data_IF_823161457076
#
_entry.id   IF_823161457076
#
_cell.length_a   1.000
_cell.length_b   1.000
_cell.length_c   1.000
_cell.angle_alpha   90.00
_cell.angle_beta   90.00
_cell.angle_gamma   90.00
#
_symmetry.space_group_name_H-M   'P 1'
#
loop_
_entity.id
_entity.type
_entity.pdbx_description
1 polymer ?
#
# COMPACT_ATOMS: atom_id res chain seq x y z
N UNK A 1 0.96 8.62 -4.48
CA UNK A 1 -0.17 9.10 -3.61
C UNK A 1 -1.13 7.80 -4.11
N UNK A 2 -1.61 7.89 -5.09
CA UNK A 2 -2.82 6.44 -5.99
C UNK A 2 -2.43 5.35 -5.59
N UNK A 3 -0.77 5.06 -5.78
CA UNK A 3 0.16 3.83 -5.98
C UNK A 3 -0.44 3.06 -4.55
N UNK A 4 -1.25 3.79 -3.29
CA UNK A 4 -1.38 2.47 -1.95
C UNK A 4 -2.54 2.11 -1.84
N UNK A 5 -3.60 2.74 -2.35
CA UNK A 5 -4.84 2.09 -2.47
C UNK A 5 -4.90 1.36 -3.66
N UNK A 6 -4.37 1.66 -4.58
CA UNK A 6 -4.74 0.78 -5.36
C UNK A 6 -3.91 -0.57 -5.99
N UNK A 7 -2.53 -0.53 -5.57
CA UNK A 7 -1.47 -1.57 -5.81
C UNK A 7 -2.28 -2.57 -4.62
N UNK A 8 -2.25 -3.78 -5.24
CA UNK A 8 -2.35 -4.85 -4.28
C UNK A 8 -1.05 -4.80 -3.28
N UNK A 9 -1.37 -4.70 -1.76
CA UNK A 9 -0.11 -4.82 -0.92
C UNK A 9 0.95 -5.98 -1.81
N UNK A 10 1.98 -5.30 -2.41
CA UNK A 10 3.06 -6.28 -2.96
C UNK A 10 3.99 -6.40 -1.08
N UNK A 11 3.61 -7.60 -0.37
CA UNK A 11 3.86 -8.06 0.85
C UNK A 11 5.51 -7.39 0.42
N UNK A 12 6.39 -6.71 1.49
CA UNK A 12 7.26 -6.65 1.66
C UNK A 12 7.87 -8.17 1.27
N UNK A 13 8.35 -8.29 0.28
CA UNK A 13 9.10 -9.81 -0.28
C UNK A 13 10.49 -9.14 -0.17
N UNK A 14 10.85 -10.70 1.11
CA UNK A 14 12.19 -10.78 1.38
C UNK A 14 12.86 -10.40 0.41
N UNK A 15 13.73 -9.66 0.09
CA UNK A 15 14.18 -8.53 -0.74
C UNK A 15 14.51 -9.69 -2.45
N UNK A 16 14.73 -9.03 -3.21
CA UNK A 16 14.74 -9.79 -4.45
C UNK A 16 16.03 -10.22 -4.57
N UNK A 17 16.81 -11.42 -4.09
CA UNK A 17 17.66 -12.00 -3.53
C UNK A 17 18.13 -13.51 -4.24
N UNK A 18 19.03 -13.80 -4.85
CA UNK A 18 19.12 -15.45 -4.98
C UNK A 18 19.23 -15.57 -3.53
N UNK A 19 18.69 -17.52 -3.34
CA UNK A 19 18.48 -17.80 -2.09
C UNK A 19 16.85 -17.70 -1.50
N UNK A 20 16.31 -17.36 -1.84
CA UNK A 20 14.67 -17.57 -1.72
C UNK A 20 13.98 -19.03 -1.70
N UNK A 21 13.46 -19.14 -0.40
CA UNK A 21 12.43 -20.20 -0.14
C UNK A 21 11.23 -19.64 0.00
N UNK A 22 10.72 -19.87 -1.36
CA UNK A 22 9.13 -19.20 -1.45
C UNK A 22 7.92 -20.79 -1.73
N UNK A 23 7.14 -20.52 -0.78
CA UNK A 23 6.05 -22.00 -0.74
C UNK A 23 4.65 -21.33 -1.32
N UNK A 24 4.00 -21.47 -1.92
CA UNK A 24 2.23 -21.10 -2.03
C UNK A 24 1.82 -22.79 -1.64
N UNK A 25 0.86 -22.79 -0.28
CA UNK A 25 -0.11 -23.41 -0.05
C UNK A 25 -1.03 -24.36 -1.33
N UNK A 26 -1.21 -25.15 -1.33
CA UNK A 26 -2.40 -25.67 -2.22
C UNK A 26 -3.61 -25.03 -1.46
N UNK A 27 -4.92 -24.71 -2.26
CA UNK A 27 -5.88 -24.63 -1.96
C UNK A 27 -6.62 -25.13 -1.34
N UNK A 28 -6.78 -25.10 0.08
CA UNK A 28 -7.22 -26.14 1.19
C UNK A 28 -8.42 -25.78 1.34
N UNK A 29 -9.01 -24.78 1.50
CA UNK A 29 -10.46 -23.82 1.70
C UNK A 29 -10.87 -23.06 0.32
N UNK A 30 -12.10 -23.17 -0.08
CA UNK A 30 -12.03 -22.56 -1.03
C UNK A 30 -11.91 -20.80 -0.87
N UNK A 31 -11.81 -19.88 -1.41
CA UNK A 31 -11.44 -18.45 -1.22
C UNK A 31 -9.99 -18.48 -0.27
N UNK A 32 -9.55 -18.92 -0.19
CA UNK A 32 -8.44 -19.02 0.80
C UNK A 32 -7.29 -19.29 0.11
N UNK A 33 -6.22 -17.86 0.47
CA UNK A 33 -4.95 -18.86 -0.40
C UNK A 33 -3.90 -18.04 0.65
N UNK A 34 -2.69 -18.86 0.71
CA UNK A 34 -1.80 -19.07 1.79
C UNK A 34 -0.14 -18.77 1.22
N UNK A 35 0.64 -18.39 1.64
CA UNK A 35 2.11 -18.26 0.91
C UNK A 35 2.92 -17.42 2.07
N UNK A 36 4.08 -18.65 2.04
CA UNK A 36 5.06 -17.81 2.84
C UNK A 36 6.22 -18.13 2.38
N UNK A 37 7.39 -17.18 2.49
CA UNK A 37 9.21 -16.93 1.71
C UNK A 37 9.82 -17.16 3.20
N UNK A 38 11.12 -17.73 2.94
CA UNK A 38 12.31 -17.56 3.76
C UNK A 38 13.60 -17.49 3.14
N UNK A 39 14.07 -16.51 3.18
CA UNK A 39 15.38 -16.22 2.82
C UNK A 39 16.72 -16.27 3.90
N UNK A 40 17.47 -17.29 3.80
CA UNK A 40 18.87 -17.75 5.16
C UNK A 40 19.90 -16.46 5.03
N UNK A 41 20.23 -16.26 6.45
CA UNK A 41 20.99 -15.22 6.43
C UNK A 41 22.41 -15.91 5.61
N UNK A 42 23.16 -14.85 4.83
CA UNK A 42 24.47 -14.34 4.05
C UNK A 42 26.03 -14.09 4.95
N UNK A 43 26.22 -13.95 4.02
CA UNK A 43 27.85 -13.62 4.67
C UNK A 43 27.84 -12.09 5.24
N UNK A 44 26.68 -11.43 5.05
CA UNK A 44 26.67 -9.92 5.43
C UNK A 44 25.46 -9.60 5.48
N UNK A 45 24.59 -10.02 5.38
CA UNK A 45 22.48 -10.53 5.88
C UNK A 45 22.01 -11.15 6.87
N UNK A 46 21.44 -10.86 7.92
CA UNK A 46 20.45 -11.32 8.52
C UNK A 46 19.47 -12.45 7.72
N UNK A 47 18.73 -13.23 8.25
CA UNK A 47 17.37 -14.18 7.44
C UNK A 47 16.68 -12.95 7.43
N UNK A 48 15.30 -13.61 6.71
CA UNK A 48 14.13 -13.02 6.60
C UNK A 48 13.12 -13.58 6.55
N UNK A 49 12.07 -13.80 6.64
CA UNK A 49 10.82 -14.61 6.54
C UNK A 49 9.63 -13.94 6.57
N UNK A 50 8.65 -13.90 5.50
CA UNK A 50 7.17 -13.31 5.26
C UNK A 50 6.17 -14.42 5.02
N UNK A 51 4.60 -14.02 5.15
CA UNK A 51 4.17 -14.75 4.87
C UNK A 51 2.43 -14.02 4.94
N UNK A 52 1.54 -14.17 3.96
CA UNK A 52 0.67 -14.01 3.36
C UNK A 52 -0.60 -14.89 3.58
N UNK A 53 -1.98 -13.93 3.37
CA UNK A 53 -2.83 -14.39 3.69
C UNK A 53 -3.99 -13.89 2.70
N UNK A 54 -4.44 -14.24 1.91
CA UNK A 54 -5.87 -14.03 0.85
C UNK A 54 -6.92 -14.33 1.06
N UNK A 55 -8.18 -13.73 1.13
CA UNK A 55 -9.52 -14.03 1.39
C UNK A 55 -10.56 -13.61 -0.07
N UNK A 56 -11.19 -14.40 -0.32
CA UNK A 56 -12.07 -14.27 -1.58
C UNK A 56 -13.17 -15.22 -1.65
N UNK A 57 -13.75 -15.91 -0.56
CA UNK A 57 -14.70 -16.51 -0.27
C UNK A 57 -15.92 -15.94 -0.20
N UNK A 58 -16.10 -14.81 -0.26
CA UNK A 58 -17.41 -13.85 0.15
C UNK A 58 -17.27 -12.82 -1.52
N UNK A 59 -18.12 -12.65 -2.15
CA UNK A 59 -18.72 -12.15 -3.35
C UNK A 59 -18.48 -10.87 -2.73
N UNK A 60 -17.74 -10.17 -3.92
CA UNK A 60 -17.65 -8.68 -3.78
C UNK A 60 -16.30 -8.71 -2.64
N UNK A 61 -16.20 -9.40 -1.87
CA UNK A 61 -15.09 -8.93 -0.91
C UNK A 61 -13.47 -10.09 -0.98
N UNK A 62 -12.82 -8.88 -1.07
CA UNK A 62 -11.45 -9.38 -0.94
C UNK A 62 -10.62 -8.53 0.05
N UNK A 63 -9.81 -9.81 1.18
CA UNK A 63 -9.52 -8.91 2.23
C UNK A 63 -7.76 -10.05 1.88
N UNK A 64 -6.82 -9.05 2.27
CA UNK A 64 -5.46 -9.74 2.72
C UNK A 64 -4.76 -8.87 3.87
N UNK A 65 -3.87 -10.16 4.27
CA UNK A 65 -2.81 -9.74 5.39
C UNK A 65 -1.44 -10.46 5.04
N UNK A 66 -0.71 -9.70 5.94
CA UNK A 66 0.84 -9.97 5.29
C UNK A 66 2.09 -9.65 6.40
N UNK A 67 2.54 -10.20 6.68
CA UNK A 67 3.56 -10.09 7.59
C UNK A 67 4.91 -10.17 7.34
N UNK A 68 6.02 -9.41 7.14
CA UNK A 68 7.32 -9.80 6.84
C UNK A 68 8.22 -9.12 7.48
N UNK A 69 9.47 -9.88 8.40
CA UNK A 69 10.26 -9.60 9.70
C UNK A 69 11.24 -9.95 8.63
N UNK A 70 12.54 -8.81 8.96
CA UNK A 70 13.67 -9.04 8.37
C UNK A 70 14.90 -9.33 9.46
N UNK A 71 15.70 -9.69 9.82
CA UNK A 71 16.50 -10.21 11.05
C UNK A 71 17.72 -8.92 10.99
N UNK A 72 17.97 -8.37 9.85
CA UNK A 72 18.89 -6.84 9.89
C UNK A 72 19.29 -6.47 8.23
N UNK A 73 19.29 -5.95 7.76
CA UNK A 73 20.38 -5.43 6.80
C UNK A 73 21.92 -5.34 7.10
N UNK A 74 22.96 -5.48 6.81
CA UNK A 74 24.24 -4.53 7.15
C UNK A 74 24.05 -3.56 5.73
N UNK A 75 23.60 -2.94 6.10
CA UNK A 75 24.12 -1.46 5.53
C UNK A 75 25.38 -0.54 5.64
N UNK A 76 26.04 -1.57 4.40
CA UNK A 76 27.55 -0.86 4.28
C UNK A 76 28.67 -1.35 5.25
N UNK A 77 29.96 -1.02 5.07
CA UNK A 77 31.33 -1.81 6.13
C UNK A 77 30.74 -0.67 7.38
N UNK A 78 30.52 -1.04 8.52
CA UNK A 78 30.06 -0.44 9.45
C UNK A 78 28.85 -0.27 9.77
N UNK A 79 27.89 0.14 9.24
CA UNK A 79 26.44 0.08 9.69
C UNK A 79 26.00 -0.66 10.50
N UNK A 80 25.16 -0.31 11.54
CA UNK A 80 24.01 -0.91 12.11
C UNK A 80 23.39 -2.08 11.29
N UNK A 81 23.11 -3.17 12.05
CA UNK A 81 21.97 -4.13 11.22
C UNK A 81 20.64 -3.31 11.76
N UNK A 82 20.00 -3.22 10.82
CA UNK A 82 18.06 -2.72 10.91
C UNK A 82 17.62 -3.61 11.09
N UNK A 83 17.04 -4.02 11.62
CA UNK A 83 15.94 -5.44 11.81
C UNK A 83 14.17 -4.67 11.39
N UNK A 84 13.50 -4.94 11.19
CA UNK A 84 12.39 -4.50 10.66
C UNK A 84 11.44 -5.61 10.65
N UNK A 85 10.03 -5.32 11.02
CA UNK A 85 8.98 -5.72 10.90
C UNK A 85 7.87 -5.02 9.58
N UNK A 86 7.60 -5.75 8.98
CA UNK A 86 6.50 -5.01 8.10
C UNK A 86 4.44 -5.93 8.36
N UNK A 87 3.93 -4.98 8.54
CA UNK A 87 2.71 -5.90 8.77
C UNK A 87 1.69 -5.15 7.69
N UNK A 88 0.68 -5.67 6.84
CA UNK A 88 0.12 -4.93 6.10
C UNK A 88 -1.10 -5.98 5.73
N UNK A 89 -2.50 -5.25 5.63
CA UNK A 89 -3.48 -5.20 5.77
C UNK A 89 -4.29 -4.85 4.75
N UNK A 90 -5.19 -5.18 3.99
CA UNK A 90 -6.17 -4.42 3.04
C UNK A 90 -7.53 -5.50 2.52
N UNK A 91 -8.28 -4.89 3.19
CA UNK A 91 -9.87 -5.16 2.68
C UNK A 91 -10.63 -4.22 1.48
N UNK A 92 -11.13 -4.99 0.49
CA UNK A 92 -11.81 -4.17 -0.49
C UNK A 92 -13.18 -5.02 -0.82
N UNK A 93 -13.91 -4.19 -0.96
CA UNK A 93 -15.84 -4.40 -0.82
C UNK A 93 -16.23 -4.04 -2.51
N UNK A 94 -16.90 -5.00 -2.91
CA UNK A 94 -17.94 -4.19 -4.22
C UNK A 94 -19.23 -4.26 -3.97
N UNK A 95 -20.36 -3.93 -3.25
CA UNK A 95 -21.33 -3.86 -3.78
C UNK A 95 -22.29 -3.15 -4.72
N UNK A 96 -22.42 -3.75 -5.47
CA UNK A 96 -23.24 -3.06 -7.02
C UNK A 96 -22.43 -2.00 -7.47
N UNK A 97 -22.74 -1.01 -7.80
CA UNK A 97 -22.04 0.66 -8.10
C UNK A 97 -20.69 0.96 -7.20
N UNK A 98 -21.08 0.39 -5.96
CA UNK A 98 -19.95 0.88 -5.29
C UNK A 98 -18.85 0.05 -4.67
N UNK A 99 -17.98 0.69 -4.85
CA UNK A 99 -16.32 -0.25 -4.25
C UNK A 99 -15.70 0.25 -3.30
N UNK A 100 -15.30 -0.05 -1.73
CA UNK A 100 -14.94 0.32 -0.54
C UNK A 100 -13.57 -0.32 -0.56
N UNK A 101 -12.65 0.58 -0.31
CA UNK A 101 -11.52 -0.28 -0.03
C UNK A 101 -10.46 0.63 1.11
N UNK A 102 -9.98 -0.64 1.80
CA UNK A 102 -9.13 0.07 3.11
C UNK A 102 -7.50 -0.37 3.17
N UNK A 103 -6.44 0.25 3.29
CA UNK A 103 -5.43 -0.69 3.71
C UNK A 103 -4.77 0.06 4.75
N UNK A 104 -4.06 -0.50 5.44
CA UNK A 104 -3.04 -0.33 6.81
C UNK A 104 -1.77 -1.09 6.31
N UNK A 105 -0.90 -0.19 6.83
CA UNK A 105 0.47 -0.29 6.06
C UNK A 105 1.64 -0.27 7.22
N UNK A 106 2.41 -0.95 8.33
CA UNK A 106 3.09 -0.55 9.27
C UNK A 106 3.92 -1.23 9.36
N UNK A 107 5.44 -0.21 9.09
CA UNK A 107 6.99 -0.76 9.41
C UNK A 107 7.38 0.21 10.73
N UNK A 108 7.60 -1.35 11.32
CA UNK A 108 8.50 -0.90 12.73
C UNK A 108 9.84 -1.22 12.15
N UNK A 109 10.52 -0.39 12.94
CA UNK A 109 12.10 -0.96 12.60
C UNK A 109 13.05 -0.35 14.26
N UNK A 110 13.88 -1.27 14.42
CA UNK A 110 14.63 -1.20 15.93
C UNK A 110 14.76 0.12 16.03
N UNK A 111 15.26 0.84 14.91
CA UNK A 111 15.29 2.29 15.08
C UNK A 111 14.11 2.91 15.16
N UNK A 112 14.26 3.97 15.90
CA UNK A 112 12.20 4.14 16.24
C UNK A 112 12.05 5.46 15.15
N UNK A 113 13.27 6.40 15.00
CA UNK A 113 12.69 6.78 13.79
C UNK A 113 12.42 6.84 12.37
N UNK A 114 13.10 5.14 12.09
CA UNK A 114 12.22 4.59 11.08
C UNK A 114 11.31 4.26 10.86
N UNK A 115 10.42 4.18 11.89
CA UNK A 115 9.22 3.49 11.94
C UNK A 115 7.79 4.57 11.35
N UNK A 116 6.98 3.86 10.84
CA UNK A 116 6.47 4.62 9.89
C UNK A 116 4.70 3.58 9.63
N UNK A 117 3.43 4.54 9.81
CA UNK A 117 1.99 3.81 9.88
C UNK A 117 1.61 4.38 8.36
N UNK A 118 0.77 4.07 8.07
CA UNK A 118 0.18 4.70 6.18
C UNK A 118 -1.21 3.50 6.34
N UNK A 119 -2.00 4.64 6.86
CA UNK A 119 -3.49 4.24 6.73
C UNK A 119 -4.39 4.82 5.09
N UNK A 120 -5.14 3.92 4.36
CA UNK A 120 -5.60 4.66 3.24
C UNK A 120 -7.11 4.10 3.12
N UNK A 121 -7.71 4.96 2.82
CA UNK A 121 -9.61 4.68 2.59
C UNK A 121 -9.95 4.83 1.54
N UNK A 122 -10.73 4.21 0.61
CA UNK A 122 -11.43 5.01 -0.69
C UNK A 122 -12.50 4.23 -1.00
N UNK A 123 -13.39 5.03 -2.01
CA UNK A 123 -15.10 4.58 -1.80
C UNK A 123 -14.78 5.51 -3.35
N UNK A 124 -15.22 4.26 -4.04
CA UNK A 124 -15.56 4.36 -5.65
C UNK A 124 -17.32 4.74 -6.07
N UNK A 125 -17.75 5.15 -6.89
CA UNK A 125 -19.09 5.05 -7.31
C UNK A 125 -19.19 4.93 -8.82
N UNK A 126 -19.70 3.62 -9.43
CA UNK A 126 -20.04 4.03 -10.74
C UNK A 126 -21.38 4.51 -10.76
N UNK A 127 -21.79 5.97 -11.39
CA UNK A 127 -22.90 6.48 -11.91
C UNK A 127 -23.46 6.26 -12.58
N UNK A 128 -22.84 5.72 -13.93
CA UNK A 128 -23.35 4.88 -14.65
C UNK A 128 -22.19 3.89 -15.24
N UNK A 129 -22.31 2.96 -16.66
CA UNK A 129 -21.53 2.23 -17.07
C UNK A 129 -20.29 3.22 -17.42
N UNK A 130 -20.52 4.33 -17.78
CA UNK A 130 -19.37 5.24 -18.53
C UNK A 130 -18.61 6.21 -17.91
N UNK A 131 -19.27 6.78 -16.33
CA UNK A 131 -19.03 7.49 -15.58
C UNK A 131 -19.21 6.97 -14.20
N UNK A 132 -17.74 7.22 -13.53
CA UNK A 132 -17.33 7.25 -12.58
C UNK A 132 -16.80 7.94 -11.35
N UNK A 133 -16.73 8.55 -9.77
CA UNK A 133 -16.14 8.95 -8.76
C UNK A 133 -15.87 8.15 -8.17
N UNK A 134 -14.66 8.80 -7.52
CA UNK A 134 -13.87 8.19 -6.30
C UNK A 134 -13.35 9.24 -5.22
N UNK A 135 -13.18 8.97 -4.40
CA UNK A 135 -12.28 9.78 -3.20
C UNK A 135 -11.62 8.96 -2.35
N UNK A 136 -10.45 9.24 -2.06
CA UNK A 136 -9.28 8.66 -1.40
C UNK A 136 -8.49 9.78 -0.43
N UNK A 137 -8.28 9.17 0.52
CA UNK A 137 -7.70 9.50 1.60
C UNK A 137 -6.08 8.77 2.02
N UNK A 138 -5.56 8.79 2.11
CA UNK A 138 -4.04 8.50 3.02
C UNK A 138 -3.74 8.90 3.94
N UNK A 139 -3.28 8.57 4.72
CA UNK A 139 -2.87 9.01 6.15
C UNK A 139 -1.41 8.82 6.69
N UNK A 140 -0.28 9.24 6.83
CA UNK A 140 0.80 8.86 7.13
C UNK A 140 1.53 9.13 8.30
N UNK A 141 1.55 8.57 9.60
CA UNK A 141 2.28 8.58 11.02
C UNK A 141 4.27 8.22 11.09
N UNK A 142 4.61 9.04 10.86
CA UNK A 142 6.23 8.91 10.92
C UNK A 142 6.63 9.18 11.81
N UNK A 143 7.44 8.49 12.83
CA UNK A 143 8.66 8.71 13.82
C UNK A 143 9.86 9.57 13.06
N UNK A 144 9.98 9.92 12.23
CA UNK A 144 11.16 10.27 11.08
C UNK A 144 11.24 11.43 11.14
N UNK A 145 10.20 12.73 11.93
CA UNK A 145 10.11 13.83 12.38
C UNK A 145 9.92 14.19 14.14
N UNK A 146 10.75 15.41 14.31
CA UNK A 146 10.51 15.78 15.83
C UNK A 146 9.32 16.28 15.82
N UNK A 147 8.69 16.61 15.14
CA UNK A 147 7.02 17.07 15.21
C UNK A 147 6.18 16.12 15.35
N UNK A 148 6.46 15.08 14.82
CA UNK A 148 5.54 13.88 14.76
C UNK A 148 3.73 14.37 14.73
N UNK A 149 3.87 15.27 13.73
CA UNK A 149 2.85 15.23 12.73
C UNK A 149 2.88 14.90 11.73
N UNK A 150 1.08 13.98 11.15
CA UNK A 150 0.95 13.13 10.32
C UNK A 150 0.87 13.60 8.60
N UNK A 151 1.49 13.25 8.12
CA UNK A 151 1.22 13.31 6.61
C UNK A 151 -0.14 13.34 5.73
N UNK A 152 -0.99 14.27 5.41
CA UNK A 152 -2.46 13.68 4.90
C UNK A 152 -2.43 14.07 3.41
N UNK A 153 -3.04 13.02 2.79
CA UNK A 153 -3.30 13.31 1.51
C UNK A 153 -5.11 12.87 1.39
N UNK A 154 -5.38 14.32 0.04
CA UNK A 154 -6.84 13.78 -0.28
C UNK A 154 -7.13 13.81 -1.47
N UNK A 155 -7.75 12.96 -2.31
CA UNK A 155 -7.92 12.65 -3.68
C UNK A 155 -9.51 12.24 -4.35
N UNK A 156 -10.18 13.52 -5.19
CA UNK A 156 -11.22 13.00 -5.61
C UNK A 156 -11.00 12.84 -7.57
N UNK A 157 -11.55 12.11 -7.75
CA UNK A 157 -11.63 11.64 -9.30
C UNK A 157 -12.81 11.35 -9.80
N UNK A 158 -12.80 12.21 -10.76
CA UNK A 158 -13.99 12.02 -11.48
C UNK A 158 -13.58 11.61 -13.25
N UNK A 159 -14.71 10.59 -14.06
CA UNK A 159 -13.80 9.94 -15.02
C UNK A 159 -15.08 9.48 -16.12
N UNK A 160 -14.65 9.74 -16.63
CA UNK A 160 -16.01 9.35 -18.43
C UNK A 160 -15.46 8.90 -19.18
N UNK A 161 -15.65 7.66 -19.41
CA UNK A 161 -15.26 6.53 -20.54
C UNK A 161 -16.71 6.14 -21.94
N UNK A 162 -15.71 6.41 -23.13
CA UNK A 162 -16.78 6.30 -24.20
C UNK A 162 -16.31 6.29 -25.34
N UNK A 163 -16.58 4.89 -25.82
CA UNK A 163 -15.35 4.27 -27.24
C UNK A 163 -14.09 4.33 -27.55
N UNK A 164 -13.61 4.00 -26.06
CA UNK A 164 -12.04 3.43 -26.21
C UNK A 164 -11.35 5.15 -25.88
N UNK A 165 -12.20 5.96 -25.42
CA UNK A 165 -11.29 7.01 -24.83
C UNK A 165 -11.89 7.25 -23.14
N UNK A 166 -10.86 7.58 -22.95
CA UNK A 166 -11.26 8.35 -21.32
C UNK A 166 -10.46 9.47 -20.79
N UNK A 167 -11.35 10.29 -20.29
CA UNK A 167 -11.15 11.53 -19.65
C UNK A 167 -11.15 11.54 -17.85
N UNK A 168 -10.49 11.67 -17.13
CA UNK A 168 -10.33 12.13 -15.95
C UNK A 168 -10.12 13.12 -15.52
N UNK A 169 -10.58 13.88 -14.89
CA UNK A 169 -10.07 14.97 -14.09
C UNK A 169 -9.86 14.78 -12.43
N UNK A 170 -9.32 15.55 -11.39
CA UNK A 170 -8.86 14.71 -10.25
C UNK A 170 -8.53 16.10 -9.72
N UNK A 171 -8.87 16.53 -8.47
CA UNK A 171 -8.08 17.13 -7.30
C UNK A 171 -7.27 16.62 -6.41
N UNK A 172 -6.58 16.77 -6.00
CA UNK A 172 -5.51 16.44 -4.75
C UNK A 172 -5.19 17.79 -3.83
N UNK A 173 -5.24 17.26 -2.55
CA UNK A 173 -4.54 18.14 -1.29
C UNK A 173 -3.34 17.12 -0.34
N UNK A 174 -2.79 17.63 -0.29
CA UNK A 174 -1.53 17.54 0.55
C UNK A 174 -1.21 18.31 1.52
N UNK A 175 -0.86 17.58 3.07
CA UNK A 175 -1.05 18.48 3.99
C UNK A 175 0.56 18.02 4.63
N UNK A 176 0.95 18.71 5.41
CA UNK A 176 2.09 18.02 6.00
C UNK A 176 2.96 17.22 5.49
N UNK A 177 3.27 17.11 4.28
CA UNK A 177 4.18 16.01 3.22
C UNK A 177 5.50 15.86 3.82
N UNK A 178 6.44 16.49 4.55
CA UNK A 178 7.35 16.26 5.09
C UNK A 178 7.55 16.25 6.80
N UNK A 179 6.33 15.98 7.21
CA UNK A 179 5.72 15.82 8.89
C UNK A 179 6.06 16.92 9.39
N UNK A 180 5.59 18.18 8.65
CA UNK A 180 5.80 19.55 9.51
C UNK A 180 4.88 20.37 9.59
N UNK A 181 4.29 20.87 10.04
CA UNK A 181 3.13 22.18 10.26
C UNK A 181 3.63 23.33 9.55
N UNK A 182 4.63 23.28 8.55
CA UNK A 182 4.93 24.50 7.62
C UNK A 182 4.35 24.73 6.39
N UNK A 183 3.39 25.83 6.33
CA UNK A 183 2.02 26.02 5.15
C UNK A 183 3.16 25.64 4.00
N UNK A 184 4.34 25.59 3.54
CA UNK A 184 5.44 25.52 2.83
C UNK A 184 5.28 23.87 2.43
N UNK A 185 4.51 23.09 2.88
CA UNK A 185 5.00 21.72 2.79
C UNK A 185 3.06 21.49 2.45
N UNK A 186 2.72 22.00 2.22
CA UNK A 186 0.86 22.63 1.72
C UNK A 186 1.07 22.18 0.53
N UNK A 187 0.09 21.22 -0.28
CA UNK A 187 0.19 21.32 -2.06
C UNK A 187 -1.18 21.39 -2.17
N UNK A 188 -1.88 21.76 -3.32
CA UNK A 188 -2.81 21.32 -3.98
C UNK A 188 -2.80 21.03 -5.60
N UNK A 189 -3.39 20.52 -5.95
CA UNK A 189 -2.98 19.62 -7.80
C UNK A 189 -4.12 19.24 -8.07
N UNK A 190 -4.39 20.14 -9.55
CA UNK A 190 -5.48 19.95 -10.48
C UNK A 190 -5.10 19.10 -11.18
N UNK A 191 -5.43 17.86 -12.01
CA UNK A 191 -4.87 17.21 -13.00
C UNK A 191 -6.41 17.02 -13.65
N UNK A 192 -6.31 17.11 -15.37
CA UNK A 192 -6.70 16.22 -16.62
C UNK A 192 -6.36 15.40 -17.35
N UNK A 193 -6.20 14.32 -17.64
CA UNK A 193 -5.77 13.06 -18.30
C UNK A 193 -7.09 13.01 -19.57
N UNK A 194 -6.25 12.05 -19.93
CA UNK A 194 -7.25 11.63 -21.71
C UNK A 194 -6.40 10.53 -22.01
N UNK A 195 -7.21 9.56 -22.33
CA UNK A 195 -6.18 8.06 -22.54
C UNK A 195 -7.26 7.67 -23.84
N UNK A 196 -6.60 7.05 -24.76
CA UNK A 196 -7.09 5.88 -25.62
C UNK A 196 -6.66 5.04 -25.88
N UNK A 197 -7.95 3.70 -25.93
CA UNK A 197 -7.06 2.53 -26.03
C UNK A 197 -7.51 2.47 -27.58
N UNK A 198 -6.60 1.51 -28.35
CA UNK A 198 -6.31 1.40 -29.78
C UNK A 198 -6.91 -0.25 -29.65
#
# INVERSE_FOLDING_TARGET
>A
FDKRVTSAATLSESGAGDNIIHYTLPTLVDGVALAASYTPAGANDESSSAYSLVYTGIDGLTASYGHGSNDGQSVGAGGTTANADTTSMKLSYVYGSVTLAYSDHEHDSNTDTSDQDAKSMKISYAITDDVSVSYATDEIDSNASATNVDAEYTKIVGSYTSGGMTVSANYQEAENMAFSTATSEDEEYVGLSLSFAF
#
